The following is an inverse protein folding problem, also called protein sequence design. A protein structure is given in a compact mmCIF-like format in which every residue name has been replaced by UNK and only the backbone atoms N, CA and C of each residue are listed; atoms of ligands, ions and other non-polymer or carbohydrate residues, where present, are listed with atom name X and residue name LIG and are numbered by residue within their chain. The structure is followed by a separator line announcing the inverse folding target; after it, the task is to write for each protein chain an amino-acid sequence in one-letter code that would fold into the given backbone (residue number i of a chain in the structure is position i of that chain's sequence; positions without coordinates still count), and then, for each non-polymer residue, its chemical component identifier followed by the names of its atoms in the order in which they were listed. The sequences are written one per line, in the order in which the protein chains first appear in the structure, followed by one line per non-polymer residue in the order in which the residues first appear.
data_IF_064097622844
#
_entry.id   IF_064097622844
#
_cell.length_a   1.000
_cell.length_b   1.000
_cell.length_c   1.000
_cell.angle_alpha   90.00
_cell.angle_beta   90.00
_cell.angle_gamma   90.00
#
_symmetry.space_group_name_H-M   'P 1'
#
loop_
_entity.id
_entity.type
_entity.pdbx_description
1 polymer ?
#
# COMPACT_ATOMS: atom_id res chain seq x y z
N UNK A 1 -10.75 -51.65 -2.37
CA UNK A 1 -11.47 -50.35 -2.40
C UNK A 1 -10.05 -49.44 -1.90
N UNK A 2 -9.78 -48.54 -2.54
CA UNK A 2 -8.42 -47.47 -1.99
C UNK A 2 -9.21 -46.25 -1.98
N UNK A 3 -9.47 -46.03 -0.56
CA UNK A 3 -9.86 -44.24 -0.35
C UNK A 3 -8.61 -43.41 -0.58
N UNK A 4 -8.74 -42.74 -1.45
CA UNK A 4 -7.45 -41.40 -1.66
C UNK A 4 -7.46 -40.54 -0.19
N UNK A 5 -6.94 -40.74 0.60
CA UNK A 5 -6.70 -40.11 1.38
C UNK A 5 -6.07 -38.56 1.53
N UNK A 6 -6.44 -37.31 1.97
CA UNK A 6 -5.66 -36.18 2.02
C UNK A 6 -4.62 -36.25 2.91
N UNK A 7 -3.41 -35.85 3.27
CA UNK A 7 -2.59 -35.96 4.43
C UNK A 7 -3.01 -34.72 5.50
N UNK A 8 -2.95 -35.36 6.62
CA UNK A 8 -4.11 -34.56 7.58
C UNK A 8 -2.95 -33.26 8.41
N UNK A 9 -1.83 -33.04 7.51
CA UNK A 9 -1.21 -31.79 7.81
C UNK A 9 -2.12 -30.75 7.44
N UNK A 10 -3.20 -30.66 6.47
CA UNK A 10 -3.22 -29.36 5.93
C UNK A 10 -3.86 -28.54 6.57
N UNK A 11 -3.62 -29.17 8.11
CA UNK A 11 -4.76 -28.16 9.34
C UNK A 11 -4.35 -26.89 10.07
N UNK A 12 -3.36 -27.30 10.25
CA UNK A 12 -2.45 -26.99 11.50
C UNK A 12 -2.35 -25.12 11.03
N UNK A 13 -2.34 -24.50 9.87
CA UNK A 13 -2.61 -23.51 9.96
C UNK A 13 -4.12 -23.00 9.49
N UNK A 14 -4.70 -24.06 9.11
CA UNK A 14 -5.97 -24.44 8.92
C UNK A 14 -7.25 -24.02 9.86
N UNK A 15 -6.88 -24.32 11.56
CA UNK A 15 -7.79 -23.98 12.37
C UNK A 15 -7.72 -22.38 12.61
N UNK A 16 -6.85 -21.47 12.24
CA UNK A 16 -6.88 -20.37 12.32
C UNK A 16 -7.68 -19.61 11.66
N UNK A 17 -8.06 -19.93 10.13
CA UNK A 17 -8.48 -19.60 8.95
C UNK A 17 -9.86 -20.15 8.51
N UNK A 18 -9.78 -21.57 8.58
CA UNK A 18 -11.32 -22.21 8.14
C UNK A 18 -12.68 -21.70 9.14
N UNK A 19 -13.05 -20.28 9.16
CA UNK A 19 -14.41 -20.27 9.33
C UNK A 19 -15.35 -19.32 8.41
N UNK A 20 -15.09 -18.63 7.62
CA UNK A 20 -15.49 -18.31 6.54
C UNK A 20 -15.58 -18.50 4.75
N UNK A 21 -16.86 -18.16 4.09
CA UNK A 21 -16.90 -18.05 2.58
C UNK A 21 -16.51 -19.64 1.76
N UNK A 22 -17.60 -20.00 1.81
CA UNK A 22 -18.05 -20.84 0.48
C UNK A 22 -19.40 -20.07 0.12
N UNK A 23 -19.78 -19.33 -1.12
CA UNK A 23 -20.68 -18.87 -2.16
C UNK A 23 -19.86 -16.94 -1.84
N UNK A 24 -19.81 -17.11 -3.32
CA UNK A 24 -20.63 -16.19 -3.97
C UNK A 24 -19.98 -15.76 -5.63
N UNK A 25 -20.08 -16.78 -7.19
CA UNK A 25 -19.50 -15.99 -8.03
C UNK A 25 -20.24 -15.47 -8.26
N UNK A 26 -19.88 -14.10 -9.39
CA UNK A 26 -20.31 -13.79 -10.73
C UNK A 26 -19.82 -12.70 -11.04
N UNK A 27 -18.29 -12.87 -12.57
CA UNK A 27 -18.91 -12.47 -12.87
C UNK A 27 -18.28 -10.75 -13.76
N UNK A 28 -17.22 -10.34 -14.75
CA UNK A 28 -17.32 -10.47 -15.73
C UNK A 28 -15.91 -9.71 -16.79
N UNK A 29 -14.86 -10.41 -17.47
CA UNK A 29 -14.66 -10.09 -18.98
C UNK A 29 -14.88 -8.18 -18.71
N UNK A 30 -13.87 -7.94 -19.51
CA UNK A 30 -12.65 -8.01 -20.52
C UNK A 30 -11.58 -6.48 -20.65
N UNK A 31 -10.84 -6.79 -21.05
CA UNK A 31 -9.72 -5.77 -21.47
C UNK A 31 -9.93 -5.09 -22.43
N UNK A 32 -8.63 -4.59 -23.18
CA UNK A 32 -7.40 -4.58 -23.58
C UNK A 32 -7.38 -2.63 -23.78
N UNK A 33 -5.68 -2.51 -23.65
CA UNK A 33 -5.05 -1.60 -24.32
C UNK A 33 -4.67 -1.22 -25.67
N UNK A 34 -4.70 -0.10 -26.56
CA UNK A 34 -3.57 0.26 -27.30
C UNK A 34 -3.60 2.18 -27.21
N UNK A 35 -2.44 2.79 -27.69
CA UNK A 35 -0.67 3.22 -27.78
C UNK A 35 -1.14 3.27 -29.33
N UNK A 36 -0.64 5.09 -29.48
CA UNK A 36 0.34 5.36 -30.08
C UNK A 36 0.68 5.59 -31.93
N UNK A 37 0.42 6.68 -31.87
CA UNK A 37 1.72 7.68 -32.94
C UNK A 37 2.10 7.39 -34.53
N UNK A 38 2.11 9.08 -34.77
CA UNK A 38 3.16 9.31 -36.08
C UNK A 38 2.87 10.96 -35.96
N UNK A 39 3.36 11.85 -35.84
CA UNK A 39 5.40 11.92 -36.39
C UNK A 39 4.69 13.00 -37.86
N UNK A 40 5.63 14.38 -37.84
CA UNK A 40 6.29 14.98 -38.46
C UNK A 40 5.50 15.59 -40.15
N UNK A 41 6.22 16.39 -40.93
CA UNK A 41 7.34 17.62 -40.59
C UNK A 41 7.36 18.44 -42.19
N UNK A 42 7.46 19.71 -41.42
CA UNK A 42 8.31 20.83 -42.43
C UNK A 42 7.54 20.97 -43.74
N UNK A 43 7.64 22.71 -44.02
CA UNK A 43 8.64 23.45 -44.87
C UNK A 43 9.14 24.63 -44.75
N UNK A 44 9.84 25.25 -44.55
CA UNK A 44 11.11 26.99 -44.90
C UNK A 44 10.75 27.93 -44.86
N UNK A 45 11.36 28.95 -44.93
CA UNK A 45 11.69 30.33 -44.60
C UNK A 45 11.57 31.28 -45.82
N UNK A 46 12.20 32.56 -45.74
CA UNK A 46 13.32 33.02 -45.17
C UNK A 46 12.86 34.92 -44.47
N UNK A 47 13.93 35.38 -43.70
CA UNK A 47 15.12 36.40 -43.37
C UNK A 47 14.06 37.66 -43.13
N UNK A 48 14.61 38.50 -42.14
CA UNK A 48 14.86 40.01 -42.30
C UNK A 48 15.95 40.20 -40.74
N UNK A 49 17.04 40.87 -40.79
CA UNK A 49 17.39 41.43 -39.42
C UNK A 49 16.85 42.97 -38.63
N UNK A 50 16.33 43.58 -37.96
CA UNK A 50 16.93 44.68 -37.13
C UNK A 50 16.78 45.10 -35.89
N UNK A 51 17.46 45.44 -35.38
CA UNK A 51 17.89 46.03 -33.54
C UNK A 51 17.08 46.65 -33.13
N UNK A 52 16.21 46.86 -32.30
CA UNK A 52 16.63 47.98 -30.81
C UNK A 52 15.65 49.80 -31.42
N UNK A 53 14.42 49.24 -30.33
CA UNK A 53 13.93 51.08 -29.78
C UNK A 53 12.77 50.46 -28.65
N UNK A 54 13.81 51.75 -27.64
CA UNK A 54 12.77 51.53 -26.36
C UNK A 54 11.18 51.97 -26.40
N UNK A 55 10.60 51.14 -25.31
CA UNK A 55 8.78 50.58 -25.07
C UNK A 55 8.50 52.03 -24.73
N UNK A 56 8.23 52.61 -26.06
CA UNK A 56 6.82 53.34 -25.76
C UNK A 56 5.77 52.67 -26.39
N UNK A 57 4.68 52.74 -25.54
CA UNK A 57 3.50 52.21 -25.70
C UNK A 57 3.10 52.58 -26.93
N UNK A 58 2.41 51.92 -27.89
CA UNK A 58 1.83 52.47 -29.19
C UNK A 58 0.57 52.96 -28.62
N UNK A 59 0.57 53.96 -29.76
CA UNK A 59 -0.66 55.18 -29.18
C UNK A 59 -2.02 54.69 -28.97
N UNK A 60 -2.54 52.81 -29.24
CA UNK A 60 -3.32 52.87 -29.48
C UNK A 60 -3.48 51.24 -28.27
N UNK A 61 -2.35 51.03 -27.57
CA UNK A 61 -2.69 49.96 -26.76
C UNK A 61 -3.28 49.51 -25.28
N UNK A 62 -4.03 48.47 -25.68
CA UNK A 62 -4.83 48.33 -24.21
C UNK A 62 -4.69 48.21 -23.22
N UNK A 63 -5.13 48.24 -22.11
CA UNK A 63 -4.71 46.90 -20.96
C UNK A 63 -5.86 46.57 -20.40
N UNK A 64 -5.23 45.72 -19.81
CA UNK A 64 -6.51 44.90 -18.75
C UNK A 64 -6.00 45.06 -17.57
N UNK A 65 -7.23 45.21 -16.61
CA UNK A 65 -6.97 45.55 -14.90
C UNK A 65 -7.98 44.53 -14.42
N UNK A 66 -7.64 44.19 -12.76
CA UNK A 66 -8.69 43.88 -12.52
C UNK A 66 -8.16 43.61 -10.67
N UNK A 67 -8.55 43.00 -9.73
CA UNK A 67 -8.72 42.86 -8.50
C UNK A 67 -8.84 41.53 -8.00
N UNK A 68 -7.81 41.11 -7.13
CA UNK A 68 -7.56 39.31 -6.96
C UNK A 68 -8.25 39.02 -5.70
N UNK A 69 -9.17 38.20 -5.50
CA UNK A 69 -10.15 38.01 -4.38
C UNK A 69 -9.58 36.49 -4.38
N UNK A 70 -10.09 36.09 -3.01
CA UNK A 70 -10.43 34.77 -2.32
C UNK A 70 -11.68 34.32 -2.88
N UNK A 71 -12.37 33.26 -2.41
CA UNK A 71 -13.40 33.02 -2.86
C UNK A 71 -14.40 33.52 -1.47
N UNK A 72 -14.02 33.97 -0.15
CA UNK A 72 -14.61 34.97 0.53
C UNK A 72 -15.15 36.37 0.32
N UNK A 73 -13.87 37.13 -0.68
CA UNK A 73 -14.17 38.38 -1.40
C UNK A 73 -12.73 38.91 -0.04
N UNK A 74 -11.92 38.24 -0.11
CA UNK A 74 -10.57 38.66 1.03
C UNK A 74 -9.18 38.84 -0.41
N UNK A 75 -8.67 39.97 -0.17
CA UNK A 75 -7.90 40.37 -1.35
C UNK A 75 -6.81 39.64 -0.87
N UNK A 76 -6.25 39.06 -2.05
CA UNK A 76 -4.90 38.27 -2.30
C UNK A 76 -4.06 38.97 -2.94
N UNK A 77 -3.07 39.82 -2.14
CA UNK A 77 -1.63 40.38 -2.75
C UNK A 77 -0.40 39.43 -3.01
N UNK A 78 0.35 40.00 -3.98
CA UNK A 78 1.09 39.18 -4.36
C UNK A 78 0.88 38.24 -5.83
N UNK A 79 -0.63 38.23 -6.00
CA UNK A 79 -0.72 36.39 -6.96
C UNK A 79 -0.16 37.09 -8.24
N UNK A 80 0.58 36.48 -9.19
CA UNK A 80 0.64 36.68 -10.68
C UNK A 80 -0.16 36.70 -11.73
N UNK A 81 -0.54 37.56 -12.58
CA UNK A 81 -0.93 37.47 -12.98
C UNK A 81 -0.53 37.51 -14.73
N UNK A 82 -0.66 36.41 -15.18
CA UNK A 82 -0.14 36.26 -16.68
C UNK A 82 -1.32 36.81 -17.69
N UNK A 83 -0.96 37.73 -19.31
CA UNK A 83 -1.60 37.57 -20.14
C UNK A 83 -0.72 37.48 -20.94
N UNK A 84 -1.37 35.73 -22.04
CA UNK A 84 -0.60 35.13 -22.94
C UNK A 84 -1.91 35.89 -24.08
N UNK A 85 -1.21 36.49 -25.13
CA UNK A 85 -1.50 36.49 -26.58
C UNK A 85 -2.20 35.36 -27.29
N UNK A 86 -3.26 35.06 -28.13
CA UNK A 86 -3.18 33.95 -28.73
C UNK A 86 -2.44 33.74 -30.26
N UNK A 87 -2.19 34.99 -31.10
CA UNK A 87 -1.58 35.35 -31.95
C UNK A 87 0.24 34.59 -31.72
N UNK A 88 0.49 34.31 -30.48
CA UNK A 88 2.06 33.49 -30.01
C UNK A 88 2.83 35.24 -30.07
N UNK A 89 2.28 36.20 -30.14
CA UNK A 89 3.10 37.26 -29.76
C UNK A 89 4.08 37.34 -27.70
N UNK A 90 4.34 38.17 -27.48
CA UNK A 90 5.22 37.97 -26.11
C UNK A 90 4.03 38.31 -25.02
N UNK A 91 3.73 37.03 -24.35
CA UNK A 91 3.27 37.33 -22.51
C UNK A 91 3.95 38.19 -21.88
N UNK A 92 2.72 39.22 -21.15
CA UNK A 92 3.00 39.97 -20.26
C UNK A 92 2.72 38.59 -18.58
N UNK A 93 3.54 39.42 -17.43
CA UNK A 93 3.17 38.97 -16.27
C UNK A 93 3.00 40.31 -15.13
N UNK A 94 2.67 40.39 -14.68
CA UNK A 94 2.18 41.41 -13.35
C UNK A 94 1.95 40.58 -12.16
N UNK A 95 2.35 41.17 -11.29
CA UNK A 95 1.98 40.78 -10.33
C UNK A 95 1.68 41.71 -9.19
N UNK A 96 0.19 41.29 -9.05
CA UNK A 96 -0.44 42.56 -7.90
C UNK A 96 -0.33 42.86 -6.58
N UNK A 97 -0.65 44.32 -6.23
CA UNK A 97 -0.02 44.82 -5.09
C UNK A 97 -0.79 44.40 -4.02
N UNK A 98 -0.29 45.52 -3.01
CA UNK A 98 -0.95 45.34 -1.37
C UNK A 98 -2.60 45.28 -1.48
N UNK A 99 -3.41 45.71 -2.44
CA UNK A 99 -4.34 45.71 -2.48
C UNK A 99 -5.41 44.59 -2.99
N UNK A 100 -4.55 43.63 -3.77
CA UNK A 100 -4.88 42.69 -4.74
C UNK A 100 -4.93 43.34 -6.03
N UNK A 101 -4.71 44.50 -6.28
CA UNK A 101 -4.87 45.22 -7.97
C UNK A 101 -3.66 44.99 -8.76
N UNK A 102 -4.01 44.65 -9.88
CA UNK A 102 -3.23 44.95 -10.77
C UNK A 102 -3.28 45.49 -12.29
N UNK A 103 -2.81 45.84 -13.13
CA UNK A 103 -3.13 46.35 -14.02
C UNK A 103 -1.74 46.00 -15.52
N UNK A 104 -2.07 45.40 -16.76
CA UNK A 104 -1.07 45.29 -17.74
C UNK A 104 -1.30 45.84 -18.30
N UNK A 105 -0.27 46.41 -19.34
CA UNK A 105 -0.68 47.80 -20.08
C UNK A 105 0.32 47.25 -21.22
N UNK A 106 -0.09 48.10 -22.33
CA UNK A 106 0.94 47.59 -23.51
C UNK A 106 0.77 47.03 -24.15
N UNK A 107 -0.99 46.25 -24.16
CA UNK A 107 -1.17 44.93 -24.84
C UNK A 107 -1.79 45.44 -26.66
N UNK A 108 -1.68 44.58 -27.30
CA UNK A 108 -2.28 44.62 -28.35
C UNK A 108 -3.29 44.68 -29.07
N UNK A 109 -4.20 45.66 -29.41
CA UNK A 109 -5.54 45.41 -29.63
C UNK A 109 -5.74 44.51 -30.87
N UNK A 110 -6.95 43.87 -30.95
CA UNK A 110 -7.27 43.05 -31.75
C UNK A 110 -6.98 41.70 -31.52
N UNK A 111 -6.29 41.29 -30.80
CA UNK A 111 -6.16 39.97 -29.64
C UNK A 111 -6.68 39.34 -28.95
N UNK A 112 -7.01 38.26 -29.08
CA UNK A 112 -7.58 37.62 -28.21
C UNK A 112 -6.58 37.26 -26.86
N UNK A 113 -6.70 37.20 -25.69
CA UNK A 113 -5.65 37.08 -24.26
C UNK A 113 -6.41 36.51 -23.54
N UNK A 114 -5.74 34.97 -22.97
CA UNK A 114 -6.00 34.20 -22.29
C UNK A 114 -5.35 34.84 -20.82
N UNK A 115 -6.12 34.94 -19.81
CA UNK A 115 -5.52 35.38 -18.58
C UNK A 115 -5.37 34.59 -17.58
N UNK A 116 -4.48 34.45 -17.00
CA UNK A 116 -4.34 33.40 -16.02
C UNK A 116 -3.72 33.66 -14.35
N UNK A 117 -4.38 33.92 -13.30
CA UNK A 117 -4.05 34.39 -11.86
C UNK A 117 -3.43 33.22 -11.10
N UNK A 118 -2.18 32.96 -10.87
CA UNK A 118 -1.60 32.21 -9.82
C UNK A 118 -1.15 33.30 -8.17
N UNK A 119 -1.21 31.82 -7.52
CA UNK A 119 -0.76 32.64 -6.36
C UNK A 119 -0.63 31.38 -5.53
N UNK A 120 0.35 31.17 -4.28
CA UNK A 120 0.64 30.59 -3.77
C UNK A 120 -0.53 29.89 -2.73
N UNK A 121 -0.56 28.28 -2.89
CA UNK A 121 -1.83 28.10 -2.10
C UNK A 121 -3.01 28.32 -2.47
N UNK A 122 -3.01 28.84 -3.74
CA UNK A 122 -4.67 28.63 -4.56
C UNK A 122 -4.25 27.56 -6.17
N UNK A 123 -5.59 27.20 -6.01
CA UNK A 123 -5.50 26.74 -7.84
C UNK A 123 -5.85 27.93 -8.55
N UNK A 124 -5.01 27.83 -9.91
CA UNK A 124 -4.61 28.78 -11.15
C UNK A 124 -6.20 29.18 -11.31
N UNK A 125 -6.61 30.18 -11.60
CA UNK A 125 -8.00 31.00 -12.41
C UNK A 125 -7.75 31.64 -13.51
N UNK A 126 -8.66 31.24 -14.26
CA UNK A 126 -8.22 31.06 -15.91
C UNK A 126 -9.72 32.18 -16.41
N UNK A 127 -9.63 33.39 -16.62
CA UNK A 127 -10.67 34.12 -17.35
C UNK A 127 -10.83 33.11 -18.79
N UNK A 128 -12.70 33.82 -18.87
CA UNK A 128 -12.83 33.58 -20.59
C UNK A 128 -11.48 34.51 -21.60
N UNK A 129 -11.60 33.89 -22.88
CA UNK A 129 -10.96 34.76 -23.89
C UNK A 129 -11.44 36.32 -23.78
N UNK A 130 -10.04 37.11 -23.52
CA UNK A 130 -10.72 38.73 -23.89
C UNK A 130 -10.03 39.33 -24.88
N UNK A 131 -10.87 39.89 -26.01
CA UNK A 131 -10.25 40.95 -27.32
C UNK A 131 -10.33 42.58 -26.60
N UNK A 132 -9.14 42.62 -26.84
CA UNK A 132 -8.97 44.29 -26.45
C UNK A 132 -9.22 44.76 -27.84
N UNK A 133 -9.98 46.23 -27.96
CA UNK A 133 -10.33 47.22 -28.83
C UNK A 133 -9.13 48.29 -28.61
N UNK A 134 -8.54 49.08 -29.80
CA UNK A 134 -7.62 50.18 -29.49
C UNK A 134 -7.52 51.00 -28.76
N UNK A 135 -7.40 51.06 -27.73
CA UNK A 135 -6.81 51.76 -26.38
C UNK A 135 -7.73 51.50 -25.31
N UNK A 136 -8.42 50.68 -25.73
CA UNK A 136 -9.48 50.01 -24.41
C UNK A 136 -8.93 49.65 -23.38
N UNK A 137 -9.26 50.16 -21.78
CA UNK A 137 -9.24 49.93 -20.49
C UNK A 137 -10.45 48.70 -20.25
N UNK A 138 -9.58 47.68 -20.27
CA UNK A 138 -10.71 46.41 -20.00
C UNK A 138 -10.38 45.67 -18.47
N UNK A 139 -11.75 45.38 -17.79
CA UNK A 139 -11.39 45.35 -16.03
C UNK A 139 -11.55 44.16 -16.19
N UNK A 140 -11.39 42.85 -15.70
CA UNK A 140 -11.89 41.67 -15.58
C UNK A 140 -12.08 41.47 -13.85
N UNK A 141 -13.55 40.96 -14.03
CA UNK A 141 -14.64 40.69 -12.73
C UNK A 141 -14.32 39.35 -12.53
N UNK A 142 -14.53 38.98 -11.20
CA UNK A 142 -14.88 37.66 -10.58
C UNK A 142 -13.85 37.02 -10.59
N UNK A 143 -12.97 37.60 -10.04
CA UNK A 143 -11.57 36.63 -10.00
C UNK A 143 -11.34 36.52 -8.46
N UNK A 144 -12.04 34.88 -7.86
CA UNK A 144 -12.39 34.47 -7.10
C UNK A 144 -11.30 32.98 -6.99
N UNK A 145 -10.25 33.01 -6.03
CA UNK A 145 -8.93 31.79 -5.88
C UNK A 145 -9.82 31.22 -4.78
N UNK A 146 -9.58 30.14 -5.65
CA UNK A 146 -9.74 28.61 -4.32
C UNK A 146 -8.78 27.99 -3.82
N UNK A 147 -8.70 27.42 -2.23
CA UNK A 147 -7.84 27.04 -1.99
C UNK A 147 -7.22 25.68 -2.78
N UNK A 148 -5.91 25.64 -2.97
CA UNK A 148 -5.64 24.63 -3.86
C UNK A 148 -5.74 23.50 -2.32
N UNK A 149 -5.85 22.49 -2.60
CA UNK A 149 -6.37 21.04 -1.22
C UNK A 149 -4.29 20.62 -1.25
N UNK A 150 -3.14 21.13 -0.53
CA UNK A 150 -1.81 21.08 -0.64
C UNK A 150 -2.10 20.03 1.02
N UNK A 151 -2.12 18.95 0.38
CA UNK A 151 -1.73 18.12 1.66
C UNK A 151 -0.52 18.20 2.61
N UNK A 152 -0.86 18.85 3.80
CA UNK A 152 0.01 18.61 4.16
C UNK A 152 0.49 17.60 5.20
N UNK A 153 1.92 17.48 5.00
CA UNK A 153 2.44 16.25 5.53
C UNK A 153 3.35 16.67 6.51
N UNK A 154 2.87 17.00 7.53
CA UNK A 154 3.34 17.20 8.82
C UNK A 154 4.57 15.96 9.19
N UNK A 155 5.84 16.38 8.95
CA UNK A 155 6.36 15.10 9.00
C UNK A 155 6.95 15.32 10.45
N UNK A 156 6.42 14.15 11.46
CA UNK A 156 6.93 13.49 12.60
C UNK A 156 8.20 12.68 12.28
N UNK A 157 9.13 13.58 12.69
CA UNK A 157 10.57 12.87 12.90
C UNK A 157 10.00 11.57 13.99
N UNK A 158 9.38 10.84 14.01
CA UNK A 158 9.43 9.85 15.07
C UNK A 158 10.86 8.81 14.64
N UNK A 159 11.15 8.51 15.96
CA UNK A 159 12.35 7.07 15.87
C UNK A 159 12.08 6.37 15.33
N UNK A 160 12.41 5.35 14.42
CA UNK A 160 12.17 4.39 13.66
C UNK A 160 11.54 3.23 14.88
N UNK A 161 12.01 2.96 15.63
CA UNK A 161 11.75 2.38 17.04
C UNK A 161 10.60 2.59 17.73
N UNK A 162 10.00 4.03 17.93
CA UNK A 162 8.58 4.24 18.36
C UNK A 162 7.26 3.61 17.65
N UNK A 163 8.05 4.07 16.20
CA UNK A 163 6.88 3.97 14.79
C UNK A 163 6.66 2.54 14.43
N UNK A 164 7.71 1.28 14.64
CA UNK A 164 7.91 0.09 14.80
C UNK A 164 7.21 -0.20 15.97
N UNK A 165 6.85 -0.03 16.86
CA UNK A 165 6.34 -0.03 18.44
C UNK A 165 5.09 0.26 18.27
N UNK A 166 4.85 1.21 17.76
CA UNK A 166 3.55 1.38 17.39
C UNK A 166 2.68 0.55 16.62
N UNK A 167 3.12 0.36 15.58
CA UNK A 167 2.99 -0.46 14.09
C UNK A 167 2.52 -1.82 14.62
N UNK A 168 3.35 -2.48 15.86
CA UNK A 168 2.88 -4.12 15.81
C UNK A 168 1.57 -3.45 17.41
N UNK A 169 1.79 -2.88 17.90
CA UNK A 169 0.72 -2.53 18.85
C UNK A 169 -0.97 -2.53 18.13
N UNK A 170 -0.38 -2.09 16.99
CA UNK A 170 -2.26 -1.75 15.80
C UNK A 170 -2.02 -3.95 15.55
N UNK A 171 -0.90 -4.26 14.94
CA UNK A 171 -0.65 -5.76 14.43
C UNK A 171 -1.62 -6.46 14.98
N UNK A 172 -1.11 -5.59 16.88
CA UNK A 172 -1.76 -6.55 17.66
C UNK A 172 -2.89 -6.86 18.30
N UNK A 173 -3.87 -5.61 17.49
CA UNK A 173 -5.41 -5.38 18.00
C UNK A 173 -5.76 -5.96 16.79
N UNK A 174 -5.01 -6.82 15.65
CA UNK A 174 -5.70 -6.86 14.56
C UNK A 174 -6.18 -8.51 14.69
N UNK A 175 -7.69 -8.70 14.48
CA UNK A 175 -8.22 -9.93 14.49
C UNK A 175 -9.45 -10.10 13.46
N UNK A 176 -8.89 -11.74 12.49
CA UNK A 176 -10.21 -11.65 11.40
C UNK A 176 -11.25 -12.16 12.46
N UNK A 177 -12.44 -11.72 12.11
CA UNK A 177 -13.95 -12.43 12.38
C UNK A 177 -14.03 -11.69 13.65
N UNK A 178 -12.92 -10.50 14.80
CA UNK A 178 -13.11 -10.45 15.50
C UNK A 178 -12.34 -10.95 16.66
N UNK A 179 -11.95 -11.89 16.40
CA UNK A 179 -11.26 -13.03 17.63
C UNK A 179 -10.39 -13.48 17.15
N UNK A 180 -9.63 -13.90 15.62
CA UNK A 180 -9.43 -14.72 15.73
C UNK A 180 -7.48 -13.67 15.20
N UNK A 181 -6.79 -13.99 16.27
CA UNK A 181 -5.24 -13.32 15.89
C UNK A 181 -4.90 -13.29 14.69
N UNK A 182 -4.40 -12.09 14.05
CA UNK A 182 -3.90 -11.41 12.63
C UNK A 182 -2.59 -11.14 12.67
N UNK A 183 -1.68 -10.94 13.77
CA UNK A 183 -1.03 -9.92 14.02
C UNK A 183 0.77 -9.79 13.20
N UNK A 184 0.90 -11.49 12.46
CA UNK A 184 1.85 -11.14 11.34
C UNK A 184 1.18 -10.35 9.77
N UNK A 185 0.77 -9.79 9.52
CA UNK A 185 0.08 -9.24 8.62
C UNK A 185 0.00 -7.38 8.64
N UNK A 186 0.54 -6.77 7.65
CA UNK A 186 0.75 -5.81 7.25
C UNK A 186 -0.11 -5.02 6.36
N UNK A 187 -1.33 -4.45 6.40
CA UNK A 187 -2.01 -3.96 5.30
C UNK A 187 -1.68 -2.80 5.07
N UNK A 188 -0.89 -1.80 5.68
CA UNK A 188 -0.34 -0.62 5.51
C UNK A 188 0.99 -0.57 5.00
N UNK A 189 1.51 -1.39 3.89
CA UNK A 189 2.57 -1.84 3.58
C UNK A 189 3.70 -0.50 2.99
N UNK A 190 3.33 0.71 2.81
CA UNK A 190 4.23 1.79 2.26
C UNK A 190 4.63 2.45 3.42
N UNK A 191 4.43 2.38 4.71
CA UNK A 191 5.12 2.91 5.80
C UNK A 191 5.47 2.15 6.91
N UNK A 192 5.61 1.17 6.20
CA UNK A 192 6.11 -0.49 7.22
C UNK A 192 7.35 -0.42 7.40
N UNK A 193 7.88 0.12 8.81
CA UNK A 193 9.19 -0.23 9.45
C UNK A 193 10.08 -1.40 9.83
N UNK A 194 11.03 -1.45 9.57
CA UNK A 194 11.34 -2.67 10.29
C UNK A 194 11.42 -3.26 11.57
N UNK A 195 11.07 -4.42 12.05
CA UNK A 195 10.68 -4.76 13.25
C UNK A 195 12.50 -5.17 14.07
N UNK A 196 12.58 -4.69 14.94
CA UNK A 196 13.55 -5.16 15.88
C UNK A 196 13.69 -6.31 16.14
N UNK A 197 14.44 -7.15 17.03
CA UNK A 197 14.43 -8.58 17.52
C UNK A 197 13.27 -8.40 18.57
N UNK A 198 13.51 -7.32 19.59
CA UNK A 198 12.50 -7.53 20.67
C UNK A 198 10.87 -7.55 20.26
N UNK A 199 10.42 -6.75 19.20
CA UNK A 199 9.13 -6.43 18.60
C UNK A 199 9.02 -8.31 17.85
N UNK A 200 9.95 -8.64 17.53
CA UNK A 200 9.81 -10.00 17.27
C UNK A 200 9.65 -11.31 18.16
N UNK A 201 9.72 -11.06 18.94
CA UNK A 201 9.84 -11.89 19.79
C UNK A 201 8.42 -11.75 20.72
N UNK A 202 8.27 -10.40 20.99
CA UNK A 202 6.96 -9.97 21.19
C UNK A 202 5.49 -10.39 20.79
N UNK A 203 5.88 -10.44 19.26
CA UNK A 203 4.62 -10.92 18.64
C UNK A 203 4.41 -12.65 18.20
N UNK A 204 5.66 -13.16 18.41
CA UNK A 204 4.97 -14.44 18.50
C UNK A 204 5.23 -14.90 19.80
N UNK A 205 5.77 -14.53 21.17
CA UNK A 205 4.99 -14.87 22.03
C UNK A 205 3.70 -14.57 22.44
N UNK A 206 3.29 -13.52 21.94
CA UNK A 206 1.98 -13.05 21.81
C UNK A 206 0.64 -13.91 21.19
N UNK A 207 1.42 -14.34 19.69
CA UNK A 207 0.09 -15.36 19.10
C UNK A 207 0.81 -16.67 20.17
N UNK A 208 1.84 -17.00 20.24
CA UNK A 208 1.62 -18.53 20.96
C UNK A 208 1.33 -18.72 21.54
N UNK A 209 0.67 -17.57 22.78
CA UNK A 209 -0.23 -17.54 24.17
C UNK A 209 -1.57 -17.23 24.14
N UNK A 210 -2.30 -16.86 22.66
CA UNK A 210 -3.27 -16.95 22.73
C UNK A 210 -4.05 -17.58 22.55
N UNK A 211 -5.71 -17.16 23.65
CA UNK A 211 -6.07 -18.30 23.64
C UNK A 211 -7.11 -18.89 22.56
N UNK A 212 -7.22 -18.51 20.97
CA UNK A 212 -7.45 -19.03 19.92
C UNK A 212 -6.61 -20.03 19.59
N UNK A 213 -5.45 -19.43 19.55
CA UNK A 213 -4.12 -20.41 18.85
C UNK A 213 -4.18 -21.38 19.87
N UNK A 214 -4.26 -21.47 20.93
CA UNK A 214 -4.46 -22.79 22.55
C UNK A 214 -5.32 -23.92 21.37
N UNK A 215 -7.10 -23.03 21.51
CA UNK A 215 -8.51 -23.29 21.19
C UNK A 215 -8.09 -24.54 19.74
N UNK A 216 -7.46 -23.66 18.86
CA UNK A 216 -6.95 -24.63 17.60
C UNK A 216 -5.83 -25.21 17.27
N UNK A 217 -5.14 -25.57 18.42
CA UNK A 217 -4.56 -27.06 18.62
C UNK A 217 -5.49 -27.70 19.39
N UNK A 218 -6.36 -27.23 19.85
CA UNK A 218 -6.99 -28.19 20.81
C UNK A 218 -8.03 -28.76 19.70
N UNK A 219 -8.46 -28.36 19.11
CA UNK A 219 -9.53 -28.88 17.67
C UNK A 219 -9.02 -29.20 16.76
N UNK A 220 -7.26 -28.68 16.27
CA UNK A 220 -6.68 -29.89 15.72
C UNK A 220 -6.39 -31.24 15.91
N UNK A 221 -6.22 -31.38 17.41
CA UNK A 221 -6.16 -32.41 18.24
C UNK A 221 -7.34 -33.13 18.42
N UNK A 222 -8.27 -32.92 18.08
CA UNK A 222 -9.80 -33.62 18.52
C UNK A 222 -10.10 -34.00 16.75
N UNK A 223 -10.09 -33.40 15.89
CA UNK A 223 -9.68 -34.02 14.33
C UNK A 223 -8.90 -34.85 14.50
N UNK A 224 -7.59 -34.87 14.58
CA UNK A 224 -6.10 -35.70 14.56
C UNK A 224 -6.80 -37.06 15.34
N UNK A 225 -7.43 -36.97 17.00
CA UNK A 225 -7.75 -38.04 17.29
C UNK A 225 -9.06 -38.72 16.39
N UNK A 226 -9.88 -38.28 16.03
CA UNK A 226 -11.11 -38.50 15.24
C UNK A 226 -10.14 -39.42 13.72
N UNK A 227 -9.10 -39.08 12.95
CA UNK A 227 -8.72 -39.30 11.98
C UNK A 227 -7.52 -40.38 12.03
N UNK A 228 -7.63 -41.00 13.84
CA UNK A 228 -6.45 -41.90 14.69
C UNK A 228 -5.16 -41.25 14.21
N UNK A 229 -4.51 -40.63 13.65
CA UNK A 229 -3.52 -39.71 12.96
C UNK A 229 -2.54 -38.73 14.13
N UNK A 230 -2.01 -38.20 14.16
CA UNK A 230 -0.64 -39.53 14.30
C UNK A 230 -0.88 -40.84 15.38
N UNK A 231 -0.07 -41.95 15.18
CA UNK A 231 -0.60 -43.12 15.51
C UNK A 231 -0.10 -43.15 16.98
N UNK A 232 -0.87 -41.87 17.67
CA UNK A 232 -0.75 -41.62 19.00
C UNK A 232 -1.95 -43.07 19.52
N UNK A 233 -1.69 -43.38 21.08
CA UNK A 233 -2.90 -44.42 21.03
C UNK A 233 -4.46 -43.63 21.20
N UNK A 234 -5.35 -44.54 21.44
CA UNK A 234 -6.97 -43.73 21.36
C UNK A 234 -7.48 -43.40 22.97
N UNK A 235 -8.12 -42.87 23.43
CA UNK A 235 -8.95 -42.39 24.34
C UNK A 235 -8.01 -41.12 24.76
N UNK A 236 -8.48 -40.19 25.70
CA UNK A 236 -8.22 -39.10 26.49
C UNK A 236 -6.65 -38.64 26.76
N UNK A 237 -6.25 -39.72 27.08
CA UNK A 237 -4.01 -39.66 27.04
C UNK A 237 -3.55 -39.70 25.43
N UNK A 238 -4.40 -39.88 24.64
CA UNK A 238 -3.98 -40.28 23.29
C UNK A 238 -4.43 -38.86 22.25
N UNK A 239 -4.96 -38.14 22.97
CA UNK A 239 -5.88 -37.07 22.77
C UNK A 239 -4.70 -35.60 23.04
N UNK A 240 -4.83 -36.08 24.42
CA UNK A 240 -3.71 -35.22 25.32
C UNK A 240 -2.14 -35.29 24.57
N UNK A 241 -2.21 -36.15 24.33
CA UNK A 241 -0.74 -36.38 23.31
C UNK A 241 -0.61 -35.65 21.84
N UNK A 242 -1.76 -35.82 21.36
CA UNK A 242 -2.10 -35.33 19.95
C UNK A 242 -2.39 -33.44 20.07
N UNK A 243 -2.60 -32.98 21.25
CA UNK A 243 -3.14 -31.68 22.12
C UNK A 243 -1.41 -31.13 21.99
N UNK A 244 -0.73 -31.54 22.73
CA UNK A 244 0.91 -31.21 23.22
C UNK A 244 1.78 -31.32 22.28
N UNK A 245 1.41 -32.60 21.39
CA UNK A 245 2.55 -32.55 19.46
C UNK A 245 2.03 -31.64 18.93
N UNK A 246 0.13 -30.90 18.47
CA UNK A 246 0.16 -29.97 17.69
C UNK A 246 0.34 -28.80 18.76
N UNK A 247 -0.26 -28.04 19.50
CA UNK A 247 0.52 -26.97 20.25
C UNK A 247 2.05 -26.94 20.23
N UNK A 248 2.93 -28.19 20.27
CA UNK A 248 4.63 -27.90 20.32
C UNK A 248 4.63 -27.39 18.79
N UNK A 249 4.37 -27.69 17.81
CA UNK A 249 4.54 -27.83 16.45
C UNK A 249 4.28 -26.49 15.96
N UNK A 250 2.88 -25.78 16.03
CA UNK A 250 2.49 -24.40 16.67
C UNK A 250 3.42 -23.39 17.07
N UNK A 251 3.69 -24.01 18.44
CA UNK A 251 4.72 -23.18 19.22
C UNK A 251 6.62 -22.74 18.54
N UNK A 252 6.91 -23.77 17.97
CA UNK A 252 7.77 -24.26 17.46
C UNK A 252 8.14 -23.31 15.67
N UNK A 253 7.40 -23.68 15.18
CA UNK A 253 6.86 -22.51 14.18
C UNK A 253 6.62 -21.23 13.94
N UNK A 254 5.94 -20.75 14.83
CA UNK A 254 6.14 -19.07 15.39
C UNK A 254 7.31 -18.31 15.69
N UNK A 255 7.70 -19.36 16.56
CA UNK A 255 8.93 -19.25 17.26
C UNK A 255 10.50 -19.18 16.35
N UNK A 256 10.54 -19.95 15.67
CA UNK A 256 11.71 -20.22 14.99
C UNK A 256 11.23 -19.32 13.25
N UNK A 257 10.01 -19.53 12.94
CA UNK A 257 9.85 -18.56 11.61
C UNK A 257 9.23 -17.39 12.21
N UNK A 258 9.07 -17.14 13.39
CA UNK A 258 8.43 -15.43 13.53
C UNK A 258 9.49 -14.74 14.52
N UNK A 259 10.18 -15.23 15.25
CA UNK A 259 10.96 -15.03 15.55
C UNK A 259 12.87 -14.78 15.92
N UNK A 260 13.40 -16.21 15.88
CA UNK A 260 14.33 -16.86 16.10
C UNK A 260 14.97 -16.75 14.94
N UNK A 261 14.45 -16.95 13.71
CA UNK A 261 15.38 -16.73 12.21
C UNK A 261 15.15 -15.54 12.18
N UNK A 262 14.18 -14.82 11.90
CA UNK A 262 14.17 -13.61 11.36
C UNK A 262 14.59 -12.61 12.22
N UNK A 263 15.32 -12.87 13.53
CA UNK A 263 16.23 -11.65 14.27
C UNK A 263 17.74 -12.37 14.22
N UNK A 264 17.87 -13.41 13.77
CA UNK A 264 19.46 -14.00 13.82
C UNK A 264 19.53 -13.52 12.09
N UNK A 265 18.53 -13.60 11.04
CA UNK A 265 18.76 -13.43 9.69
C UNK A 265 18.72 -11.67 8.93
N UNK A 266 18.05 -11.10 9.72
CA UNK A 266 17.52 -9.71 9.60
C UNK A 266 16.22 -9.66 8.24
N UNK A 267 15.43 -10.45 8.93
CA UNK A 267 13.87 -11.03 8.15
C UNK A 267 12.97 -10.29 8.98
N UNK A 268 12.30 -9.62 8.21
CA UNK A 268 10.66 -9.54 8.11
C UNK A 268 9.65 -10.47 8.25
N UNK A 269 9.37 -10.82 9.48
CA UNK A 269 8.33 -12.14 9.13
C UNK A 269 6.88 -12.11 9.17
N UNK A 270 7.10 -10.65 8.76
CA UNK A 270 5.41 -9.94 8.49
C UNK A 270 4.63 -10.31 7.04
N UNK A 271 3.47 -11.07 6.86
CA UNK A 271 3.44 -10.86 5.55
C UNK A 271 2.81 -9.18 4.87
N UNK A 272 3.35 -8.29 3.67
CA UNK A 272 3.20 -7.24 3.36
C UNK A 272 1.83 -7.78 2.43
N UNK A 273 0.90 -7.31 3.09
CA UNK A 273 -0.48 -7.02 2.16
C UNK A 273 -0.63 -6.29 0.71
N UNK A 274 -0.43 -6.90 -0.78
CA UNK A 274 -0.49 -5.67 -1.93
C UNK A 274 -1.35 -4.87 -2.61
N UNK A 275 -2.67 -5.26 -1.75
CA UNK A 275 -4.31 -4.86 -1.95
C UNK A 275 -4.20 -4.24 -3.53
N UNK A 276 -3.33 -3.92 -4.34
CA UNK A 276 -3.27 -2.78 -5.45
C UNK A 276 -2.79 -3.73 -7.00
N UNK A 277 -2.61 -3.24 -7.78
CA UNK A 277 -2.27 -4.01 -9.08
C UNK A 277 -3.38 -5.34 -9.62
N UNK A 278 -3.10 -5.86 -10.77
CA UNK A 278 -3.74 -7.22 -11.05
C UNK A 278 -3.96 -8.21 -10.41
N UNK A 279 -5.22 -8.95 -10.52
CA UNK A 279 -5.40 -10.58 -9.36
C UNK A 279 -4.12 -11.10 -9.47
N UNK A 280 -3.22 -11.39 -10.95
CA UNK A 280 -2.58 -12.41 -11.12
C UNK A 280 -0.95 -11.40 -10.39
N UNK A 281 -0.81 -10.70 -10.41
CA UNK A 281 0.57 -9.82 -9.97
C UNK A 281 -0.01 -10.46 -8.18
N UNK A 282 -1.18 -10.42 -7.81
CA UNK A 282 -1.39 -10.22 -6.11
C UNK A 282 -1.47 -11.41 -5.51
N UNK A 283 -2.00 -12.76 -6.56
CA UNK A 283 -2.09 -13.71 -6.61
C UNK A 283 -0.35 -14.44 -6.58
N UNK A 284 0.17 -13.70 -7.29
CA UNK A 284 1.96 -14.23 -7.58
C UNK A 284 2.32 -13.89 -6.44
N UNK A 285 2.15 -12.69 -5.59
CA UNK A 285 2.61 -12.39 -4.51
C UNK A 285 2.77 -12.57 -3.34
N UNK A 286 0.94 -13.14 -3.00
CA UNK A 286 0.81 -13.99 -2.19
C UNK A 286 1.55 -15.24 -2.00
N UNK A 287 1.67 -15.81 -3.51
CA UNK A 287 2.14 -17.48 -3.46
C UNK A 287 3.67 -17.16 -2.77
N UNK A 288 4.50 -16.32 -3.31
CA UNK A 288 5.86 -16.12 -3.16
C UNK A 288 6.14 -15.75 -1.63
N UNK A 289 5.64 -15.40 -0.86
CA UNK A 289 5.20 -14.59 0.37
C UNK A 289 6.29 -15.89 1.39
N UNK A 290 6.25 -17.58 1.21
CA UNK A 290 6.72 -18.43 2.03
C UNK A 290 8.32 -18.58 1.48
N UNK A 291 8.65 -17.89 -0.04
CA UNK A 291 10.06 -17.59 -0.33
C UNK A 291 11.03 -16.74 -0.22
N UNK A 292 9.64 -15.11 -0.81
CA UNK A 292 10.46 -13.90 -0.28
C UNK A 292 9.42 -13.84 0.56
N UNK A 293 10.54 -12.67 1.46
CA UNK A 293 10.72 -11.67 2.62
C UNK A 293 11.00 -10.15 2.26
N UNK A 294 10.70 -9.19 3.12
CA UNK A 294 11.35 -8.04 3.20
C UNK A 294 12.05 -8.05 4.02
N UNK A 295 13.66 -7.44 4.51
CA UNK A 295 14.54 -7.33 5.03
C UNK A 295 14.36 -6.57 6.20
N UNK A 296 15.17 -6.46 7.03
CA UNK A 296 15.15 -5.73 8.35
C UNK A 296 15.87 -4.01 7.24
N UNK A 297 16.33 -4.05 6.33
CA UNK A 297 16.67 -3.14 5.41
C UNK A 297 16.11 -2.70 4.35
N UNK A 298 14.49 -3.10 4.28
CA UNK A 298 13.39 -2.75 3.50
C UNK A 298 13.23 -3.42 2.06
N UNK A 299 14.72 -4.37 1.72
CA UNK A 299 14.41 -4.76 -0.06
C UNK A 299 14.21 -6.13 0.33
N UNK A 300 13.40 -6.58 -0.53
CA UNK A 300 13.06 -7.88 -0.91
C UNK A 300 13.94 -8.93 -1.18
N UNK A 301 14.58 -9.97 -0.37
CA UNK A 301 15.18 -10.90 -0.73
C UNK A 301 14.58 -12.30 -0.24
N UNK A 302 15.35 -13.56 -0.53
CA UNK A 302 15.12 -14.98 -0.15
C UNK A 302 14.60 -15.06 1.41
N UNK A 303 13.36 -15.63 1.68
CA UNK A 303 12.85 -15.90 2.99
C UNK A 303 13.54 -17.32 3.41
N UNK A 304 14.49 -17.07 3.91
CA UNK A 304 15.06 -17.94 4.49
C UNK A 304 14.53 -18.76 6.20
N UNK A 305 13.96 -17.54 6.77
CA UNK A 305 13.24 -17.22 8.10
C UNK A 305 12.64 -18.39 8.23
N UNK A 306 11.36 -18.13 7.08
CA UNK A 306 10.36 -19.17 6.33
C UNK A 306 10.60 -20.48 6.63
N UNK A 307 11.37 -20.20 5.11
CA UNK A 307 11.44 -22.00 5.09
C UNK A 307 12.24 -22.90 6.05
N UNK A 308 13.68 -21.76 7.00
CA UNK A 308 14.35 -22.82 7.58
C UNK A 308 13.02 -22.93 9.39
N UNK A 309 12.31 -21.95 9.35
CA UNK A 309 11.37 -22.14 10.32
C UNK A 309 10.55 -23.35 10.16
N UNK A 310 10.09 -23.34 8.82
CA UNK A 310 9.30 -25.02 8.43
C UNK A 310 10.08 -25.75 8.85
N UNK A 311 11.11 -25.72 8.43
CA UNK A 311 12.20 -27.18 8.22
C UNK A 311 12.38 -27.79 9.84
N UNK A 312 12.93 -26.67 10.41
CA UNK A 312 13.43 -26.53 12.09
C UNK A 312 12.17 -27.16 12.65
N UNK A 313 11.13 -26.68 12.82
CA UNK A 313 9.83 -27.16 13.45
C UNK A 313 9.67 -28.05 12.95
N UNK A 314 9.48 -29.06 11.77
CA UNK A 314 9.32 -30.43 11.38
C UNK A 314 9.65 -30.76 12.07
N UNK A 315 11.91 -30.78 12.17
CA UNK A 315 12.48 -31.55 12.34
C UNK A 315 12.39 -31.77 13.94
N UNK A 316 11.91 -30.93 14.90
CA UNK A 316 11.91 -30.67 16.18
C UNK A 316 10.95 -31.86 16.15
N UNK A 317 9.58 -32.18 15.62
CA UNK A 317 8.64 -32.80 15.82
C UNK A 317 8.69 -34.67 15.83
N UNK A 318 10.35 -34.22 15.56
CA UNK A 318 10.75 -35.63 15.17
C UNK A 318 11.39 -36.46 16.41
N UNK A 319 11.05 -35.43 17.95
CA UNK A 319 11.33 -35.88 19.41
C UNK A 319 9.95 -36.28 20.02
N UNK A 320 9.35 -35.78 19.72
CA UNK A 320 7.84 -36.29 20.53
C UNK A 320 6.72 -37.10 19.82
N UNK A 321 6.79 -37.12 18.15
CA UNK A 321 5.93 -37.65 17.94
C UNK A 321 5.89 -39.31 18.03
N UNK A 322 5.16 -40.21 17.73
CA UNK A 322 5.39 -41.80 17.87
C UNK A 322 6.36 -42.04 16.75
N UNK A 323 7.12 -43.65 17.02
CA UNK A 323 8.47 -43.76 16.10
C UNK A 323 7.95 -44.00 14.67
N UNK A 324 6.46 -44.22 14.61
CA UNK A 324 6.15 -44.43 13.37
C UNK A 324 5.64 -43.46 12.14
N UNK A 325 5.67 -42.59 13.22
CA UNK A 325 5.23 -40.72 12.57
C UNK A 325 6.59 -39.70 12.43
N UNK A 326 8.35 -40.27 11.94
CA UNK A 326 9.37 -39.45 12.45
C UNK A 326 9.92 -39.75 11.10
N UNK A 327 11.25 -39.61 10.96
CA UNK A 327 12.79 -39.59 9.95
C UNK A 327 12.35 -38.23 9.26
N UNK A 328 13.76 -38.34 8.26
CA UNK A 328 13.94 -37.61 7.24
C UNK A 328 12.32 -37.13 6.78
N UNK A 329 11.55 -38.29 5.79
CA UNK A 329 10.50 -38.36 5.26
C UNK A 329 9.19 -37.36 5.63
N UNK A 330 9.50 -37.68 7.19
CA UNK A 330 8.43 -36.89 7.74
C UNK A 330 8.39 -35.43 8.06
N UNK A 331 10.16 -35.59 8.04
CA UNK A 331 10.22 -33.71 8.47
C UNK A 331 10.25 -32.80 7.62
N UNK A 332 10.71 -33.36 5.78
CA UNK A 332 10.34 -32.98 4.43
C UNK A 332 8.58 -32.77 4.05
N UNK A 333 7.95 -33.78 4.55
CA UNK A 333 6.50 -33.48 3.98
C UNK A 333 5.93 -32.97 5.09
N UNK A 334 6.47 -32.46 7.09
CA UNK A 334 6.39 -31.17 7.33
C UNK A 334 6.05 -29.89 6.85
N UNK A 335 7.81 -29.80 6.20
CA UNK A 335 8.34 -28.66 5.84
C UNK A 335 6.97 -28.51 4.59
N UNK A 336 6.93 -29.48 3.50
CA UNK A 336 6.24 -28.89 2.04
C UNK A 336 4.41 -28.55 2.63
N UNK A 337 3.95 -29.13 3.80
CA UNK A 337 2.99 -29.07 3.81
C UNK A 337 2.67 -27.26 5.19
N UNK A 338 3.57 -27.13 5.71
CA UNK A 338 3.95 -25.91 6.46
C UNK A 338 3.91 -24.74 5.40
N UNK A 339 4.70 -24.61 4.37
CA UNK A 339 5.45 -23.62 3.16
C UNK A 339 3.61 -23.64 2.64
N UNK A 340 3.33 -25.07 1.95
CA UNK A 340 1.38 -24.39 1.39
C UNK A 340 0.67 -24.43 1.83
N UNK A 341 0.87 -24.50 3.64
CA UNK A 341 -0.51 -23.77 4.23
C UNK A 341 0.12 -22.20 4.64
N UNK A 342 1.00 -21.85 4.07
CA UNK A 342 1.56 -20.35 4.37
C UNK A 342 1.16 -19.81 2.99
N UNK A 343 1.37 -20.08 1.85
CA UNK A 343 0.60 -19.68 0.58
C UNK A 343 -0.79 -19.55 0.54
N UNK A 344 -1.35 -20.99 1.20
CA UNK A 344 -2.98 -20.51 1.31
C UNK A 344 -2.97 -18.96 2.08
N UNK A 345 -2.56 -19.01 3.50
CA UNK A 345 -2.83 -18.67 4.53
C UNK A 345 -3.06 -17.53 3.47
N UNK A 346 -1.74 -16.73 2.86
CA UNK A 346 -1.18 -15.35 1.83
C UNK A 346 -2.18 -15.26 1.28
N UNK A 347 -2.78 -16.37 0.05
CA UNK A 347 -3.93 -15.78 -0.87
C UNK A 347 -5.13 -15.64 0.04
N UNK A 348 -5.49 -16.40 0.98
CA UNK A 348 -7.04 -15.77 1.95
C UNK A 348 -6.23 -14.22 2.55
N UNK A 349 -5.58 -14.52 2.83
CA UNK A 349 -4.92 -12.47 3.74
C UNK A 349 -5.17 -11.46 2.23
N UNK A 350 -4.46 -11.92 1.33
CA UNK A 350 -4.58 -11.11 -0.19
C UNK A 350 -6.12 -11.27 -0.52
N UNK A 351 -7.29 -11.41 -0.87
CA UNK A 351 -8.56 -11.85 -1.64
C UNK A 351 -9.45 -11.80 -0.29
N UNK A 352 -9.76 -12.45 0.70
CA UNK A 352 -11.04 -12.14 1.78
C UNK A 352 -10.51 -11.79 2.71
N UNK A 353 -9.39 -12.01 3.94
CA UNK A 353 -9.10 -11.64 5.35
C UNK A 353 -9.27 -9.95 5.57
N UNK A 354 -8.74 -9.70 4.56
CA UNK A 354 -8.36 -7.77 4.71
C UNK A 354 -9.84 -7.09 5.07
N UNK A 355 -11.01 -8.21 4.16
CA UNK A 355 -12.78 -7.56 4.63
C UNK A 355 -13.20 -8.14 5.59
N UNK A 356 -12.12 -8.65 6.86
CA UNK A 356 -13.01 -9.63 7.25
C UNK A 356 -12.39 -9.18 9.51
N UNK A 357 -11.01 -8.29 8.70
CA UNK A 357 -10.10 -8.27 9.70
C UNK A 357 -10.42 -6.76 10.55
N UNK A 358 -10.26 -6.59 12.02
CA UNK A 358 -10.77 -5.26 12.91
C UNK A 358 -9.86 -4.96 12.66
N UNK A 359 -9.78 -3.14 12.56
CA UNK A 359 -7.94 -2.74 12.31
C UNK A 359 -7.69 -2.42 11.44
N UNK A 360 -8.45 -3.37 9.65
CA UNK A 360 -7.44 -3.12 8.58
C UNK A 360 -7.48 -1.81 8.26
N UNK A 361 -8.06 -1.03 8.58
CA UNK A 361 -8.16 0.64 8.04
C UNK A 361 -7.70 1.30 9.22
N UNK A 362 -6.65 2.62 8.67
CA UNK A 362 -6.30 3.92 9.46
C UNK A 362 -7.78 4.47 9.79
N UNK A 363 -7.78 5.20 10.88
CA UNK A 363 -8.46 5.87 10.97
C UNK A 363 -8.64 7.54 10.36
#
# INVERSE_FOLDING_TARGET
MRSKFLPSSLILLGAVVFGAASLLQAQDNTGPQAQNSTVAELVDAPGISARADADVPPPNAGSITGTVTDAYGDIVPGAVVDVDPSNGGARKSQVANDSGYFAVQGLVPNVAYKVTVNAPGFDPWIAPPVTLQAGQYFEVTGIKLKLSAAVTSVTVRSDPLEIATEQVQIEEKQRVLGFVPNFYVVYDSEDAVPLSAKLKFQMAYKVSVDPVSIFGAAFLAAMNQAGDTPNFQQGWKGYGQRFGAAYTDGVTDIMFGGAILPALLHQDPRYFYQGTGSTASRLRHALQNPFVCKGDNGHWQPNYSSMGGDLISSAISNAYYPASNRGAAFTFEGFAVSTGTREISSVLQEFVLRKLTSSSKRP
#
